data_IF_894579217560
#
_entry.id   IF_894579217560
#
_cell.length_a   1.000
_cell.length_b   1.000
_cell.length_c   1.000
_cell.angle_alpha   90.00
_cell.angle_beta   90.00
_cell.angle_gamma   90.00
#
_symmetry.space_group_name_H-M   'P 1'
#
loop_
_entity.id
_entity.type
_entity.pdbx_description
1 polymer ?
#
# COMPACT_ATOMS: atom_id res chain seq x y z
N UNK A 1 -19.28 14.34 14.14
CA UNK A 1 -19.45 14.30 15.50
C UNK A 1 -18.74 13.51 16.40
N UNK A 2 -17.82 12.45 15.93
CA UNK A 2 -17.12 11.52 16.64
C UNK A 2 -15.92 12.58 17.15
N UNK A 3 -15.32 13.42 16.65
CA UNK A 3 -14.27 14.37 17.10
C UNK A 3 -14.72 16.08 17.55
N UNK A 4 -16.02 16.42 17.66
CA UNK A 4 -16.36 17.55 17.47
C UNK A 4 -15.87 18.91 17.08
N UNK A 5 -15.97 18.31 15.51
CA UNK A 5 -15.27 19.42 14.81
C UNK A 5 -16.36 20.47 14.16
N UNK A 6 -15.85 21.72 14.02
CA UNK A 6 -16.90 22.73 13.40
C UNK A 6 -17.53 22.22 12.45
N UNK A 7 -18.93 22.09 12.41
CA UNK A 7 -20.04 22.09 11.03
C UNK A 7 -19.60 22.84 10.09
N UNK A 8 -19.17 24.05 10.65
CA UNK A 8 -19.30 25.22 9.40
C UNK A 8 -17.83 25.31 8.58
N UNK A 9 -16.43 24.38 9.11
CA UNK A 9 -15.30 24.27 8.42
C UNK A 9 -15.43 22.97 7.72
N UNK A 10 -15.89 22.29 7.90
CA UNK A 10 -15.95 20.73 7.49
C UNK A 10 -16.18 20.61 5.83
N UNK A 11 -17.00 21.61 5.13
CA UNK A 11 -16.85 21.56 3.56
C UNK A 11 -15.80 22.23 3.45
N UNK A 12 -14.39 22.78 4.25
CA UNK A 12 -13.46 23.62 3.05
C UNK A 12 -12.61 22.60 3.68
N UNK A 13 -12.34 21.67 4.37
CA UNK A 13 -11.38 20.64 5.25
C UNK A 13 -11.52 19.70 3.79
N UNK A 14 -12.68 19.02 3.79
CA UNK A 14 -13.23 17.93 2.68
C UNK A 14 -12.71 17.96 1.65
N UNK A 15 -13.04 19.62 0.60
CA UNK A 15 -12.28 19.97 -0.57
C UNK A 15 -11.10 19.91 -0.55
N UNK A 16 -9.61 20.46 0.38
CA UNK A 16 -8.83 20.38 0.00
C UNK A 16 -8.31 18.92 0.05
N UNK A 17 -9.15 18.07 0.88
CA UNK A 17 -8.40 16.60 0.53
C UNK A 17 -9.41 15.76 -0.50
N UNK A 18 -9.78 16.35 -0.92
CA UNK A 18 -10.98 15.93 -2.37
C UNK A 18 -9.62 15.93 -3.52
N UNK A 19 -8.78 17.17 -3.75
CA UNK A 19 -8.08 17.11 -4.86
C UNK A 19 -6.53 16.10 -4.42
N UNK A 20 -6.31 15.62 -3.98
CA UNK A 20 -5.57 14.80 -3.67
C UNK A 20 -6.11 13.27 -3.05
N UNK A 21 -7.05 13.07 -3.50
CA UNK A 21 -8.05 11.72 -2.69
C UNK A 21 -7.61 10.82 -3.68
N UNK A 22 -7.31 10.79 -5.33
CA UNK A 22 -7.19 9.51 -6.00
C UNK A 22 -5.52 8.81 -5.75
N UNK A 23 -4.70 9.64 -5.70
CA UNK A 23 -3.18 9.61 -4.95
C UNK A 23 -2.92 8.70 -3.58
N UNK A 24 -4.05 9.26 -2.58
CA UNK A 24 -3.94 8.96 -1.25
C UNK A 24 -4.93 7.43 -0.94
N UNK A 25 -5.95 7.10 -2.04
CA UNK A 25 -6.69 5.97 -2.21
C UNK A 25 -5.52 5.16 -2.91
N UNK A 26 -4.68 5.09 -3.88
CA UNK A 26 -3.52 4.10 -4.13
C UNK A 26 -2.30 4.25 -2.77
N UNK A 27 -2.21 4.76 -2.55
CA UNK A 27 -1.68 4.56 -1.08
C UNK A 27 -1.76 3.91 -0.64
N UNK A 28 -3.65 3.93 0.04
CA UNK A 28 -4.14 3.17 0.43
C UNK A 28 -4.27 1.48 0.60
N UNK A 29 -3.96 1.18 -0.97
CA UNK A 29 -4.09 -0.14 -1.10
C UNK A 29 -3.18 -0.88 -1.30
N UNK A 30 -1.95 0.42 -1.63
CA UNK A 30 -0.75 -0.05 -1.59
C UNK A 30 0.06 -0.82 -0.06
N UNK A 31 -0.55 0.07 0.92
CA UNK A 31 0.01 -0.31 2.24
C UNK A 31 -0.97 -1.58 2.91
N UNK A 32 -2.05 -1.81 2.78
CA UNK A 32 -2.68 -2.80 2.90
C UNK A 32 -2.69 -4.11 2.28
N UNK A 33 -1.67 -3.92 1.13
CA UNK A 33 -1.30 -5.41 0.21
C UNK A 33 0.12 -5.58 0.82
N UNK A 34 0.90 -4.66 1.00
CA UNK A 34 2.30 -4.75 1.51
C UNK A 34 2.04 -5.18 3.20
N UNK A 35 1.07 -4.62 3.88
CA UNK A 35 0.80 -5.33 4.97
C UNK A 35 0.27 -7.07 5.14
N UNK A 36 -0.68 -7.03 4.40
CA UNK A 36 -1.11 -8.32 4.26
C UNK A 36 0.31 -9.60 4.19
N UNK A 37 1.41 -8.70 3.20
CA UNK A 37 2.32 -10.03 2.66
C UNK A 37 3.29 -10.22 3.76
N UNK A 38 3.57 -8.66 4.47
CA UNK A 38 4.43 -8.60 5.73
C UNK A 38 3.97 -9.46 6.64
N UNK A 39 2.84 -9.31 7.47
CA UNK A 39 2.10 -10.29 8.46
C UNK A 39 2.39 -11.54 8.03
N UNK A 40 2.21 -12.13 6.63
CA UNK A 40 2.39 -12.91 5.94
C UNK A 40 3.70 -13.85 6.42
N UNK A 41 4.93 -13.29 5.41
CA UNK A 41 6.34 -13.47 5.60
C UNK A 41 6.19 -13.84 7.31
N UNK A 42 6.37 -12.90 8.19
CA UNK A 42 6.19 -12.93 9.30
C UNK A 42 6.15 -14.32 10.31
N UNK A 43 4.54 -14.39 10.49
CA UNK A 43 4.20 -15.55 10.24
C UNK A 43 5.00 -16.89 9.75
N UNK A 44 5.18 -17.08 8.41
CA UNK A 44 5.91 -18.41 7.59
C UNK A 44 7.14 -18.26 8.66
N UNK A 45 7.72 -17.70 8.75
CA UNK A 45 9.42 -17.22 9.41
C UNK A 45 8.95 -18.14 10.67
N UNK A 46 7.96 -17.63 11.48
CA UNK A 46 8.11 -18.16 13.05
C UNK A 46 8.01 -19.43 12.96
N UNK A 47 6.89 -19.68 11.75
CA UNK A 47 6.39 -21.27 11.69
C UNK A 47 7.59 -22.58 11.01
N UNK A 48 8.46 -22.09 10.90
CA UNK A 48 9.96 -22.32 10.49
C UNK A 48 9.19 -22.77 8.80
N UNK A 49 8.66 -22.14 8.07
CA UNK A 49 8.22 -22.45 6.69
C UNK A 49 8.39 -21.59 5.58
N UNK A 50 9.29 -20.67 5.84
CA UNK A 50 10.12 -19.62 4.56
C UNK A 50 11.42 -21.40 4.18
N UNK A 51 10.91 -21.38 2.92
CA UNK A 51 12.32 -21.93 1.80
C UNK A 51 12.92 -21.28 1.57
N UNK A 52 13.82 -21.60 0.50
CA UNK A 52 14.86 -21.05 -0.19
C UNK A 52 14.15 -20.25 -1.63
N UNK A 53 14.18 -19.07 -1.66
CA UNK A 53 13.45 -17.76 -2.63
C UNK A 53 13.90 -18.42 -3.90
N UNK A 54 12.85 -19.02 -4.74
CA UNK A 54 13.27 -18.68 -6.64
C UNK A 54 13.49 -17.45 -7.04
N UNK A 55 14.45 -16.87 -6.95
CA UNK A 55 14.68 -15.65 -6.82
C UNK A 55 14.78 -15.62 -9.30
N UNK A 56 13.65 -14.91 -9.45
CA UNK A 56 13.24 -14.64 -11.13
C UNK A 56 14.04 -13.29 -11.45
N UNK A 57 15.23 -13.35 -12.04
CA UNK A 57 15.22 -11.63 -12.62
C UNK A 57 14.75 -11.65 -13.61
N UNK A 58 13.80 -10.50 -14.12
CA UNK A 58 12.77 -10.51 -15.49
C UNK A 58 13.60 -9.31 -16.55
N UNK A 59 14.55 -8.48 -15.70
CA UNK A 59 14.61 -7.62 -16.72
C UNK A 59 16.23 -8.21 -17.92
N UNK A 60 16.32 -9.72 -17.58
CA UNK A 60 17.90 -9.76 -17.94
C UNK A 60 17.60 -9.86 -19.79
N UNK A 61 16.58 -9.11 -20.32
CA UNK A 61 16.39 -9.32 -22.14
C UNK A 61 15.87 -8.10 -22.27
N UNK A 62 15.70 -6.76 -21.40
CA UNK A 62 15.20 -5.67 -21.65
C UNK A 62 16.50 -5.00 -23.11
N UNK A 63 17.38 -5.59 -23.35
CA UNK A 63 18.30 -4.68 -24.74
C UNK A 63 17.80 -5.78 -25.17
N UNK A 64 17.52 -6.47 -25.68
CA UNK A 64 17.06 -7.67 -27.02
C UNK A 64 16.17 -7.79 -27.29
N UNK A 65 14.98 -7.03 -26.81
CA UNK A 65 13.85 -6.64 -27.66
C UNK A 65 13.52 -4.82 -27.81
N UNK A 66 14.79 -4.49 -27.97
CA UNK A 66 14.68 -2.83 -27.81
C UNK A 66 14.92 -2.68 -29.31
#
# INVERSE_FOLDING_TARGET
ESIGFPSDKLAVGLALIFAIDRPLDMCRTVVNVTGDATVALLVAKALGKLGVPNVKNWDDHYEEVK
#
